data_IF_533197974549
#
_entry.id   IF_533197974549
#
_cell.length_a   1.000
_cell.length_b   1.000
_cell.length_c   1.000
_cell.angle_alpha   90.00
_cell.angle_beta   90.00
_cell.angle_gamma   90.00
#
_symmetry.space_group_name_H-M   'P 1'
#
loop_
_entity.id
_entity.type
_entity.pdbx_description
1 polymer ?
#
# COMPACT_ATOMS: atom_id res chain seq x y z
N UNK A 1 -9.76 -71.92 -30.39
CA UNK A 1 -8.27 -72.07 -30.35
C UNK A 1 -7.97 -70.49 -29.58
N UNK A 2 -7.75 -70.21 -28.26
CA UNK A 2 -7.33 -70.39 -27.36
C UNK A 2 -5.80 -69.48 -27.14
N UNK A 3 -5.60 -68.99 -26.12
CA UNK A 3 -5.99 -68.54 -24.52
C UNK A 3 -4.56 -67.39 -24.33
N UNK A 4 -5.56 -66.99 -23.70
CA UNK A 4 -4.54 -66.10 -22.02
C UNK A 4 -4.16 -65.01 -21.69
N UNK A 5 -4.91 -63.86 -20.63
CA UNK A 5 -3.95 -63.73 -19.56
C UNK A 5 -3.29 -63.28 -19.30
N UNK A 6 -2.78 -62.98 -18.29
CA UNK A 6 -3.44 -61.21 -17.14
C UNK A 6 -2.42 -60.53 -16.79
N UNK A 7 -3.06 -59.40 -16.31
CA UNK A 7 -3.03 -58.60 -14.33
C UNK A 7 -1.35 -58.33 -14.21
N UNK A 8 -0.96 -56.71 -13.68
CA UNK A 8 -1.72 -56.69 -12.89
C UNK A 8 -0.96 -54.88 -12.36
N UNK A 9 -1.27 -53.73 -12.19
CA UNK A 9 -1.21 -52.88 -10.94
C UNK A 9 -0.15 -52.27 -10.40
N UNK A 10 0.16 -51.28 -10.49
CA UNK A 10 0.35 -50.37 -9.40
C UNK A 10 1.34 -49.70 -8.42
N UNK A 11 1.73 -48.70 -7.65
CA UNK A 11 2.76 -48.00 -7.77
C UNK A 11 3.02 -47.96 -6.13
N UNK A 12 4.63 -47.12 -5.86
CA UNK A 12 4.59 -45.98 -4.93
C UNK A 12 6.10 -46.71 -4.07
N UNK A 13 7.24 -45.19 -3.68
CA UNK A 13 7.18 -44.87 -2.82
C UNK A 13 8.60 -45.37 -1.94
N UNK A 14 10.24 -44.91 -2.03
CA UNK A 14 10.82 -44.27 -1.45
C UNK A 14 10.64 -44.83 0.03
N UNK A 15 10.49 -45.64 0.85
CA UNK A 15 10.61 -46.39 1.95
C UNK A 15 12.37 -47.28 1.42
N UNK A 16 12.97 -47.10 0.95
CA UNK A 16 14.35 -47.76 0.37
C UNK A 16 15.80 -46.95 1.26
N UNK A 17 15.60 -46.17 1.51
CA UNK A 17 16.47 -44.81 1.93
C UNK A 17 17.09 -44.72 3.54
N UNK A 18 16.55 -45.45 4.38
CA UNK A 18 16.77 -45.06 6.12
C UNK A 18 16.92 -46.01 6.67
N UNK A 19 17.50 -47.20 6.06
CA UNK A 19 18.73 -47.93 7.05
C UNK A 19 20.32 -48.23 7.00
N UNK A 20 20.82 -47.20 6.91
CA UNK A 20 22.30 -47.21 7.20
C UNK A 20 23.09 -45.94 8.12
N UNK A 21 22.44 -46.23 9.73
CA UNK A 21 23.00 -45.25 10.77
C UNK A 21 24.91 -45.21 11.08
N UNK A 22 25.47 -44.38 11.08
CA UNK A 22 26.37 -44.85 12.56
C UNK A 22 27.45 -45.67 12.41
N UNK A 23 28.81 -45.52 11.77
CA UNK A 23 29.85 -45.86 12.48
C UNK A 23 30.90 -44.41 12.32
N UNK A 24 32.27 -44.15 13.39
CA UNK A 24 32.63 -43.21 12.50
C UNK A 24 34.04 -43.68 12.51
N UNK A 25 35.10 -43.28 11.96
CA UNK A 25 36.51 -43.48 11.65
C UNK A 25 37.02 -42.56 10.71
N UNK A 26 37.79 -41.40 11.70
CA UNK A 26 38.98 -40.55 10.66
C UNK A 26 39.99 -41.34 10.05
N UNK A 27 40.00 -41.05 9.06
CA UNK A 27 41.25 -42.35 8.08
C UNK A 27 42.23 -41.00 7.35
N UNK A 28 42.92 -40.37 8.02
CA UNK A 28 44.32 -40.41 7.67
C UNK A 28 44.70 -40.56 6.45
N UNK A 29 44.97 -39.07 5.79
CA UNK A 29 45.54 -39.30 4.74
C UNK A 29 46.51 -38.22 4.37
N UNK A 30 47.44 -37.72 5.92
CA UNK A 30 48.41 -36.82 5.74
C UNK A 30 49.45 -36.98 4.80
N UNK A 31 49.36 -36.30 3.62
CA UNK A 31 50.33 -35.87 2.69
C UNK A 31 51.58 -34.92 2.72
N UNK A 32 52.63 -36.20 3.46
CA UNK A 32 53.74 -35.42 3.65
C UNK A 32 54.62 -34.97 2.67
N UNK A 33 54.43 -33.61 2.06
CA UNK A 33 55.04 -33.29 1.12
C UNK A 33 56.68 -33.22 1.56
N UNK A 34 57.74 -34.48 1.11
CA UNK A 34 58.99 -34.37 1.31
C UNK A 34 59.72 -33.43 0.21
N UNK A 35 60.01 -32.26 0.01
CA UNK A 35 60.69 -31.54 -0.76
C UNK A 35 62.50 -31.71 -0.02
N UNK A 36 62.66 -32.67 -1.25
CA UNK A 36 64.31 -33.32 -1.26
C UNK A 36 65.05 -31.55 -1.82
N UNK A 37 65.47 -31.76 -0.65
CA UNK A 37 66.78 -30.22 -1.16
C UNK A 37 68.30 -31.18 -0.33
N UNK A 38 69.16 -31.67 -1.46
CA UNK A 38 70.20 -31.77 -1.06
C UNK A 38 70.74 -33.04 -0.39
N UNK A 39 70.13 -34.04 -0.65
CA UNK A 39 70.26 -36.07 -0.26
C UNK A 39 70.65 -36.06 0.98
N UNK A 40 70.02 -35.37 2.43
CA UNK A 40 70.56 -35.56 3.04
C UNK A 40 69.04 -35.51 4.11
N UNK A 41 68.89 -36.68 5.17
CA UNK A 41 67.18 -36.92 5.94
C UNK A 41 67.70 -36.18 7.00
N UNK A 42 67.24 -35.03 7.78
CA UNK A 42 67.31 -34.32 8.85
C UNK A 42 65.99 -34.74 9.80
N UNK A 43 66.08 -34.93 11.05
CA UNK A 43 65.47 -35.85 12.20
C UNK A 43 64.76 -33.74 12.60
N UNK A 44 63.38 -33.76 13.36
CA UNK A 44 63.18 -32.62 13.69
C UNK A 44 63.63 -32.02 15.00
N UNK A 45 64.60 -32.48 15.43
CA UNK A 45 64.81 -31.90 17.38
C UNK A 45 65.92 -30.75 16.76
N UNK A 46 65.71 -29.62 15.88
CA UNK A 46 67.09 -28.81 16.42
C UNK A 46 66.23 -27.48 15.67
N UNK A 47 64.91 -26.80 16.20
CA UNK A 47 64.86 -25.27 16.11
C UNK A 47 64.74 -25.00 17.42
N UNK A 48 65.04 -23.39 17.87
CA UNK A 48 65.44 -22.97 18.69
C UNK A 48 63.84 -22.34 19.34
N UNK A 49 63.29 -22.24 20.66
CA UNK A 49 62.21 -22.04 21.63
C UNK A 49 62.73 -20.43 20.90
N UNK A 50 60.84 -20.22 20.27
CA UNK A 50 60.87 -18.45 19.99
C UNK A 50 60.12 -18.11 21.14
N UNK A 51 60.76 -16.53 21.63
CA UNK A 51 60.55 -16.09 22.87
C UNK A 51 58.84 -15.82 22.54
N UNK A 52 58.19 -15.85 24.06
CA UNK A 52 57.24 -15.67 23.99
C UNK A 52 56.45 -14.39 23.91
N UNK A 53 57.22 -13.42 24.14
CA UNK A 53 57.16 -11.98 24.74
C UNK A 53 56.82 -11.59 23.64
N UNK A 54 57.03 -11.69 22.24
CA UNK A 54 56.68 -11.15 21.17
C UNK A 54 55.11 -11.52 20.33
N UNK A 55 54.75 -12.82 20.86
CA UNK A 55 53.35 -13.23 20.46
C UNK A 55 52.15 -12.36 21.33
N UNK A 56 52.51 -12.09 22.40
CA UNK A 56 51.49 -11.24 23.28
C UNK A 56 51.37 -9.56 22.67
N UNK A 57 52.33 -9.01 22.21
CA UNK A 57 51.86 -7.74 21.75
C UNK A 57 51.42 -7.90 19.86
N UNK A 58 51.58 -8.82 19.50
CA UNK A 58 51.05 -9.27 18.02
C UNK A 58 48.99 -9.57 18.39
N UNK A 59 49.25 -10.29 18.89
CA UNK A 59 47.97 -10.83 19.32
C UNK A 59 46.79 -9.14 20.29
N UNK A 60 47.30 -8.53 20.28
CA UNK A 60 46.75 -7.32 21.44
C UNK A 60 46.35 -6.42 20.36
N UNK A 61 47.33 -6.11 18.89
CA UNK A 61 47.33 -5.17 17.78
C UNK A 61 46.43 -6.17 17.16
N UNK A 62 46.66 -7.28 16.30
CA UNK A 62 45.12 -8.00 15.77
C UNK A 62 44.28 -8.26 16.62
N UNK A 63 43.81 -7.93 17.64
CA UNK A 63 42.31 -8.03 18.37
C UNK A 63 42.01 -6.80 18.15
N UNK A 64 42.53 -5.81 18.50
CA UNK A 64 41.97 -4.16 18.64
C UNK A 64 41.49 -4.13 17.13
N UNK A 65 42.37 -4.38 15.66
CA UNK A 65 42.28 -4.27 14.62
C UNK A 65 40.96 -4.77 14.22
N UNK A 66 40.78 -5.94 14.42
CA UNK A 66 39.29 -6.84 14.43
C UNK A 66 38.43 -6.14 14.75
N UNK A 67 38.62 -5.63 16.13
CA UNK A 67 37.50 -4.64 16.94
C UNK A 67 37.30 -3.49 15.93
N UNK A 68 37.80 -3.08 15.37
CA UNK A 68 38.20 -1.46 14.91
C UNK A 68 37.37 -1.67 13.31
N UNK A 69 37.81 -3.07 12.78
CA UNK A 69 37.37 -3.43 11.70
C UNK A 69 35.43 -4.22 11.34
N UNK A 70 35.70 -4.70 12.50
CA UNK A 70 34.45 -5.07 12.67
C UNK A 70 33.13 -3.80 12.95
N UNK A 71 33.78 -2.92 13.56
CA UNK A 71 32.78 -1.59 14.27
C UNK A 71 32.85 -0.96 13.36
N UNK A 72 33.80 -0.91 12.33
CA UNK A 72 33.75 -0.18 10.91
C UNK A 72 32.72 -0.55 9.78
N UNK A 73 32.91 -2.25 9.56
CA UNK A 73 31.63 -2.82 8.97
C UNK A 73 30.37 -3.01 9.53
N UNK A 74 29.95 -2.80 10.86
CA UNK A 74 28.99 -2.72 11.39
C UNK A 74 28.18 -1.20 11.20
N UNK A 75 29.23 -0.02 11.62
CA UNK A 75 28.42 1.31 11.16
C UNK A 75 27.86 1.51 9.21
N UNK A 76 29.00 0.67 8.51
CA UNK A 76 28.58 0.25 7.09
C UNK A 76 26.98 -0.18 7.08
N UNK A 77 26.83 -0.97 7.83
CA UNK A 77 26.01 -1.95 7.85
C UNK A 77 24.54 -1.07 8.09
N UNK A 78 24.89 -0.82 9.23
CA UNK A 78 24.05 0.45 10.06
C UNK A 78 22.89 1.34 9.31
N UNK A 79 24.20 2.22 8.20
CA UNK A 79 23.66 3.10 7.50
C UNK A 79 22.94 2.74 5.93
N UNK A 80 23.17 1.44 5.57
CA UNK A 80 22.88 0.74 4.91
C UNK A 80 21.39 0.46 5.07
N UNK A 81 20.76 0.30 6.07
CA UNK A 81 19.11 -0.23 6.85
C UNK A 81 18.17 0.94 6.70
N UNK A 82 19.04 2.17 6.54
CA UNK A 82 18.30 3.55 6.86
C UNK A 82 17.68 4.16 5.79
N UNK A 83 18.40 3.94 4.53
CA UNK A 83 18.67 4.46 2.50
C UNK A 83 17.16 3.37 2.37
N UNK A 84 17.15 2.23 2.48
CA UNK A 84 16.34 1.47 2.22
C UNK A 84 14.52 1.79 2.52
N UNK A 85 14.61 2.13 4.09
CA UNK A 85 13.55 2.59 4.46
C UNK A 85 12.69 3.38 3.63
N UNK A 86 13.10 4.70 3.17
CA UNK A 86 12.69 5.48 2.81
C UNK A 86 12.50 5.26 1.09
N UNK A 87 13.34 4.87 0.55
CA UNK A 87 12.71 3.65 -0.70
C UNK A 87 11.29 3.12 -0.75
N UNK A 88 11.05 2.66 0.39
CA UNK A 88 9.87 1.52 0.76
C UNK A 88 8.80 2.70 0.66
N UNK A 89 8.83 4.05 1.74
CA UNK A 89 8.00 4.50 2.25
C UNK A 89 7.27 5.30 1.42
N UNK A 90 8.39 5.76 0.57
CA UNK A 90 8.62 7.00 -0.42
C UNK A 90 8.53 8.26 0.34
N UNK A 91 8.73 9.29 -0.31
CA UNK A 91 8.85 11.01 -0.21
C UNK A 91 7.34 10.88 -0.04
N UNK A 92 6.79 11.82 1.78
CA UNK A 92 5.95 12.60 2.03
C UNK A 92 5.58 13.19 1.13
N UNK A 93 4.03 13.50 0.41
CA UNK A 93 3.61 14.17 0.02
C UNK A 93 3.35 16.12 0.86
N UNK A 94 3.64 17.00 -0.21
CA UNK A 94 3.28 18.53 0.26
C UNK A 94 2.11 18.32 0.74
N UNK A 95 1.55 19.20 1.81
CA UNK A 95 0.12 19.76 1.64
C UNK A 95 -0.03 20.95 0.76
N UNK A 96 -0.68 21.27 -0.18
CA UNK A 96 -1.03 21.76 -1.04
C UNK A 96 -2.63 22.47 -0.44
N UNK A 97 -2.46 23.67 -0.64
CA UNK A 97 -3.82 24.77 -0.49
C UNK A 97 -4.89 24.43 -1.47
N UNK A 98 -5.59 23.64 -1.16
CA UNK A 98 -6.85 23.23 -2.33
C UNK A 98 -7.70 24.03 -1.95
N UNK A 99 -8.87 24.53 -3.09
CA UNK A 99 -9.68 25.41 -2.70
C UNK A 99 -11.20 24.63 -1.81
N UNK A 100 -11.27 23.48 -1.93
CA UNK A 100 -12.11 22.53 -0.80
C UNK A 100 -11.64 21.93 0.50
N UNK A 101 -10.23 22.48 0.59
CA UNK A 101 -9.61 22.33 1.93
C UNK A 101 -10.55 22.91 3.03
N UNK A 102 -10.86 23.88 3.35
CA UNK A 102 -11.77 25.01 4.33
C UNK A 102 -13.05 24.25 5.09
N UNK A 103 -13.55 24.43 5.93
CA UNK A 103 -14.72 23.78 6.34
C UNK A 103 -16.01 24.34 5.75
N UNK A 104 -15.45 25.37 4.95
CA UNK A 104 -17.07 26.52 4.11
C UNK A 104 -16.67 26.78 2.64
N UNK A 105 -15.55 25.95 2.94
CA UNK A 105 -15.37 25.89 1.03
C UNK A 105 -15.78 24.46 0.41
N UNK A 106 -16.67 24.91 -0.63
CA UNK A 106 -16.90 23.95 -1.49
C UNK A 106 -16.18 23.31 -2.90
N UNK A 107 -16.46 22.46 -3.37
CA UNK A 107 -15.71 21.96 -4.41
C UNK A 107 -15.80 23.55 -5.78
N UNK A 108 -14.20 23.61 -6.40
CA UNK A 108 -14.34 24.55 -7.80
C UNK A 108 -15.18 23.40 -8.70
N UNK A 109 -16.41 23.69 -9.39
CA UNK A 109 -17.25 23.05 -10.59
C UNK A 109 -16.45 22.97 -11.34
N UNK A 110 -16.22 24.64 -11.86
CA UNK A 110 -15.12 24.68 -13.66
C UNK A 110 -13.95 23.85 -13.37
N UNK A 111 -13.45 23.73 -12.14
CA UNK A 111 -12.13 22.41 -11.98
C UNK A 111 -12.53 21.22 -12.24
N UNK A 112 -13.75 20.83 -11.77
CA UNK A 112 -14.45 19.77 -11.67
C UNK A 112 -14.73 19.26 -13.30
N UNK A 113 -15.13 20.34 -13.86
CA UNK A 113 -15.43 20.46 -15.59
C UNK A 113 -14.48 19.73 -16.56
N UNK A 114 -12.90 20.48 -16.62
CA UNK A 114 -12.00 20.46 -17.25
C UNK A 114 -10.95 19.01 -16.36
N UNK A 115 -11.03 18.33 -15.24
CA UNK A 115 -10.39 17.42 -14.65
C UNK A 115 -11.49 16.32 -15.12
N UNK A 116 -12.65 16.04 -15.55
CA UNK A 116 -13.49 15.45 -16.53
C UNK A 116 -12.81 15.52 -17.72
N UNK A 117 -12.36 16.37 -18.11
CA UNK A 117 -12.54 16.19 -19.57
C UNK A 117 -10.96 15.51 -19.91
N UNK A 118 -10.13 16.26 -18.85
CA UNK A 118 -8.57 15.12 -18.36
C UNK A 118 -8.68 13.90 -18.69
N UNK A 119 -9.77 13.82 -17.73
CA UNK A 119 -9.97 12.27 -17.68
C UNK A 119 -10.19 11.21 -18.71
N UNK A 120 -11.31 12.50 -19.01
CA UNK A 120 -12.07 11.53 -20.76
C UNK A 120 -10.55 11.23 -21.61
N UNK A 121 -9.75 12.22 -22.17
CA UNK A 121 -8.93 12.61 -23.42
C UNK A 121 -7.57 11.61 -22.69
N UNK A 122 -7.11 11.13 -21.69
CA UNK A 122 -5.87 10.99 -21.09
C UNK A 122 -6.19 9.81 -20.08
N UNK A 123 -6.57 9.67 -19.10
CA UNK A 123 -6.62 8.09 -17.67
C UNK A 123 -7.88 7.47 -18.32
N UNK A 124 -9.06 7.53 -19.30
CA UNK A 124 -9.71 6.44 -19.65
C UNK A 124 -9.35 5.48 -20.66
N UNK A 125 -8.30 5.56 -21.02
CA UNK A 125 -7.48 4.91 -22.08
C UNK A 125 -6.81 4.09 -21.27
N UNK A 126 -6.52 4.14 -19.73
CA UNK A 126 -6.00 2.80 -19.14
C UNK A 126 -6.73 2.33 -17.55
N UNK A 127 -7.33 3.81 -17.68
CA UNK A 127 -8.15 3.65 -16.06
C UNK A 127 -9.60 3.16 -15.83
N UNK A 128 -10.21 2.58 -15.56
CA UNK A 128 -11.98 2.48 -14.95
C UNK A 128 -11.80 3.55 -14.35
N UNK A 129 -13.18 4.16 -14.09
CA UNK A 129 -13.81 4.56 -13.04
C UNK A 129 -15.69 4.07 -13.02
N UNK A 130 -15.14 2.95 -12.49
CA UNK A 130 -16.45 2.17 -12.06
C UNK A 130 -17.70 2.40 -11.44
N UNK A 131 -17.44 3.13 -9.82
CA UNK A 131 -18.13 3.55 -9.62
C UNK A 131 -19.05 5.03 -9.97
N UNK A 132 -18.89 5.95 -11.27
CA UNK A 132 -19.43 7.24 -11.17
C UNK A 132 -20.14 6.68 -12.25
N UNK A 133 -21.39 7.32 -12.61
CA UNK A 133 -22.35 7.49 -13.99
C UNK A 133 -22.29 8.44 -14.57
N UNK A 134 -22.72 8.57 -16.01
CA UNK A 134 -22.92 10.13 -16.41
C UNK A 134 -23.98 10.69 -15.45
N UNK A 135 -24.83 10.54 -15.33
CA UNK A 135 -25.86 10.98 -14.66
C UNK A 135 -25.49 11.79 -13.56
N UNK A 136 -23.80 11.16 -12.39
CA UNK A 136 -23.63 12.08 -11.51
C UNK A 136 -23.17 13.46 -11.89
N UNK A 137 -22.71 13.53 -13.15
CA UNK A 137 -22.06 14.62 -13.84
C UNK A 137 -23.49 15.92 -14.11
N UNK A 138 -24.57 15.48 -14.06
CA UNK A 138 -25.29 16.40 -14.36
C UNK A 138 -25.85 17.57 -13.19
N UNK A 139 -25.68 18.49 -13.41
CA UNK A 139 -26.01 19.95 -12.23
C UNK A 139 -24.73 19.91 -11.47
N UNK A 140 -23.81 19.24 -11.40
CA UNK A 140 -22.14 18.95 -11.08
C UNK A 140 -21.65 20.02 -11.83
N UNK A 141 -20.95 19.33 -12.93
CA UNK A 141 -20.11 19.52 -13.97
C UNK A 141 -20.89 20.48 -15.73
N UNK A 142 -21.75 19.54 -15.22
CA UNK A 142 -22.43 19.70 -17.08
C UNK A 142 -23.64 19.70 -17.18
N UNK A 143 -24.69 19.88 -17.88
CA UNK A 143 -26.06 20.19 -18.17
C UNK A 143 -26.40 18.75 -18.70
N UNK A 144 -27.69 18.27 -18.77
CA UNK A 144 -28.29 17.31 -18.95
C UNK A 144 -28.27 16.86 -20.75
N UNK A 145 -28.49 18.07 -21.20
CA UNK A 145 -28.36 17.82 -22.40
C UNK A 145 -26.76 17.80 -22.95
N UNK A 146 -25.43 18.02 -22.28
CA UNK A 146 -24.03 17.90 -22.75
C UNK A 146 -23.95 16.89 -21.89
N UNK A 147 -24.51 16.21 -20.76
CA UNK A 147 -24.37 14.82 -20.37
C UNK A 147 -25.11 14.15 -21.45
N UNK A 148 -25.95 14.18 -21.56
CA UNK A 148 -27.00 13.19 -22.97
C UNK A 148 -25.94 13.26 -23.99
N UNK A 149 -25.46 14.10 -24.86
CA UNK A 149 -24.16 14.10 -25.98
C UNK A 149 -23.22 13.21 -25.59
N UNK A 150 -22.36 13.58 -24.45
CA UNK A 150 -21.46 12.78 -23.97
C UNK A 150 -21.43 11.17 -24.27
N UNK A 151 -22.73 10.95 -23.50
CA UNK A 151 -23.21 8.91 -23.25
C UNK A 151 -23.24 8.76 -24.75
N UNK A 152 -23.89 9.30 -25.52
CA UNK A 152 -24.07 9.32 -26.90
C UNK A 152 -23.36 9.00 -27.41
N UNK A 153 -22.08 9.59 -27.23
CA UNK A 153 -21.01 8.85 -28.66
C UNK A 153 -20.16 7.42 -28.20
N UNK A 154 -20.34 7.10 -26.71
CA UNK A 154 -19.91 5.60 -26.82
C UNK A 154 -20.72 4.65 -27.13
N UNK A 155 -20.30 3.66 -27.19
CA UNK A 155 -21.45 2.27 -27.58
C UNK A 155 -21.07 1.69 -26.57
N UNK A 156 -22.85 1.00 -25.96
CA UNK A 156 -22.24 -0.05 -24.50
C UNK A 156 -23.62 -1.01 -25.14
N UNK A 157 -22.76 -2.04 -24.94
CA UNK A 157 -23.53 -3.72 -24.87
C UNK A 157 -24.78 -3.46 -24.02
N UNK A 158 -25.61 -4.00 -24.85
CA UNK A 158 -27.00 -4.13 -23.53
C UNK A 158 -27.23 -5.57 -24.30
N UNK A 159 -28.64 -5.76 -23.13
CA UNK A 159 -29.14 -6.93 -23.13
C UNK A 159 -29.25 -7.23 -23.93
N UNK A 160 -29.77 -9.18 -23.90
CA UNK A 160 -30.34 -9.63 -25.32
C UNK A 160 -31.48 -9.14 -25.79
N UNK A 161 -31.55 -9.16 -27.37
CA UNK A 161 -32.96 -8.90 -27.89
C UNK A 161 -33.62 -10.25 -28.20
N UNK A 162 -35.01 -9.83 -28.92
CA UNK A 162 -35.83 -11.03 -28.80
C UNK A 162 -35.41 -12.25 -29.72
N UNK A 163 -34.30 -12.14 -29.89
CA UNK A 163 -33.32 -12.96 -30.60
C UNK A 163 -32.15 -14.16 -30.25
N UNK A 164 -32.16 -13.02 -28.86
CA UNK A 164 -31.29 -13.97 -27.84
C UNK A 164 -29.97 -13.13 -28.32
N UNK A 165 -29.82 -12.20 -29.20
CA UNK A 165 -28.42 -11.72 -29.35
C UNK A 165 -27.98 -10.46 -28.72
N UNK A 166 -26.93 -9.71 -28.10
CA UNK A 166 -26.38 -8.76 -27.61
C UNK A 166 -26.41 -8.01 -28.59
N UNK A 167 -26.80 -6.16 -28.37
CA UNK A 167 -26.38 -5.23 -29.02
C UNK A 167 -25.99 -4.18 -28.61
N UNK A 168 -25.55 -3.55 -29.81
CA UNK A 168 -24.63 -2.27 -29.31
C UNK A 168 -25.34 -1.16 -29.38
N UNK A 169 -25.99 -0.38 -27.65
CA UNK A 169 -26.78 0.89 -28.97
C UNK A 169 -25.99 1.83 -28.08
N UNK A 170 -26.22 3.50 -28.37
CA UNK A 170 -26.02 4.38 -27.55
C UNK A 170 -25.74 4.61 -25.90
N UNK A 171 -24.80 5.13 -25.66
CA UNK A 171 -24.95 5.13 -24.33
C UNK A 171 -26.06 6.15 -23.21
N UNK A 172 -26.67 5.90 -22.38
CA UNK A 172 -27.38 6.30 -21.63
C UNK A 172 -26.72 7.35 -20.66
N UNK A 173 -27.32 8.14 -20.06
CA UNK A 173 -26.98 8.80 -18.95
C UNK A 173 -27.05 8.17 -17.61
N UNK A 174 -27.98 6.78 -17.39
CA UNK A 174 -27.71 6.19 -16.20
C UNK A 174 -26.63 4.96 -16.37
N UNK A 175 -25.44 4.87 -17.46
CA UNK A 175 -24.49 4.17 -18.00
C UNK A 175 -23.68 4.69 -17.03
N UNK A 176 -22.64 3.61 -16.88
CA UNK A 176 -21.32 4.04 -16.12
C UNK A 176 -20.25 4.42 -17.12
N UNK A 177 -18.90 5.24 -16.65
CA UNK A 177 -18.30 5.57 -17.48
C UNK A 177 -17.65 4.10 -17.70
N UNK A 178 -17.32 3.93 -19.19
CA UNK A 178 -16.89 2.77 -19.73
C UNK A 178 -15.21 2.38 -19.59
N UNK A 179 -15.54 1.04 -19.03
CA UNK A 179 -14.30 0.62 -18.56
C UNK A 179 -12.65 0.35 -19.94
N UNK A 180 -11.68 0.51 -19.67
CA UNK A 180 -10.81 0.38 -20.98
C UNK A 180 -10.55 -1.22 -21.50
N UNK A 181 -10.69 -1.92 -20.21
CA UNK A 181 -10.44 -3.31 -20.86
C UNK A 181 -11.73 -4.39 -20.26
N UNK A 182 -12.21 -5.03 -20.99
CA UNK A 182 -13.01 -6.10 -20.16
C UNK A 182 -12.58 -6.75 -18.97
N UNK A 183 -11.49 -7.35 -18.33
CA UNK A 183 -10.87 -7.74 -17.20
C UNK A 183 -9.54 -7.37 -17.15
N UNK A 184 -9.03 -7.64 -15.46
CA UNK A 184 -7.76 -7.66 -15.11
C UNK A 184 -6.79 -8.46 -15.65
N UNK A 185 -7.02 -9.57 -16.41
CA UNK A 185 -5.76 -9.88 -17.37
C UNK A 185 -5.68 -9.38 -18.73
N UNK A 186 -6.49 -8.85 -19.47
CA UNK A 186 -6.31 -8.23 -20.17
C UNK A 186 -5.40 -6.52 -20.15
N UNK A 187 -5.94 -6.13 -19.06
CA UNK A 187 -5.83 -4.71 -18.15
C UNK A 187 -3.92 -4.92 -18.00
N UNK A 188 -3.65 -5.88 -17.29
CA UNK A 188 -2.48 -6.29 -17.03
C UNK A 188 -1.75 -6.80 -18.19
N UNK A 189 -2.12 -7.37 -19.17
CA UNK A 189 -1.21 -7.94 -20.03
C UNK A 189 -0.84 -6.87 -21.25
N UNK A 190 -1.99 -5.44 -21.15
CA UNK A 190 -1.90 -3.89 -22.15
C UNK A 190 -0.52 -3.44 -21.71
N UNK A 191 -0.25 -3.91 -20.25
CA UNK A 191 0.34 -2.55 -19.35
C UNK A 191 1.70 -3.41 -18.47
N UNK A 192 2.04 -4.46 -19.42
CA UNK A 192 3.55 -5.06 -19.37
C UNK A 192 3.42 -6.03 -17.67
N UNK A 193 2.08 -6.05 -17.54
CA UNK A 193 1.95 -7.02 -16.30
C UNK A 193 1.38 -6.48 -14.85
N UNK A 194 1.60 -4.74 -14.93
CA UNK A 194 1.09 -3.81 -13.82
C UNK A 194 -0.17 -4.17 -14.05
N UNK A 195 -1.36 -3.40 -13.03
CA UNK A 195 -2.83 -3.50 -13.15
C UNK A 195 -2.70 -1.95 -13.13
N UNK A 196 -3.95 -1.50 -13.83
CA UNK A 196 -3.66 0.37 -13.38
C UNK A 196 -5.22 -0.02 -12.89
N UNK A 197 -5.57 0.64 -11.38
CA UNK A 197 -6.21 0.89 -10.23
C UNK A 197 -7.19 1.52 -10.72
N UNK A 198 -8.49 1.15 -10.61
CA UNK A 198 -10.05 1.98 -10.38
C UNK A 198 -9.91 3.38 -10.12
N UNK A 199 -10.08 4.53 -10.63
CA UNK A 199 -9.63 6.31 -9.69
C UNK A 199 -10.83 5.99 -9.48
N UNK A 200 -12.16 5.90 -9.09
CA UNK A 200 -13.38 6.37 -8.60
C UNK A 200 -13.25 6.42 -7.15
N UNK A 201 -11.91 5.86 -6.38
CA UNK A 201 -11.36 6.15 -5.03
C UNK A 201 -10.40 6.83 -4.63
N UNK A 202 -9.47 7.18 -5.46
CA UNK A 202 -8.16 7.81 -5.57
C UNK A 202 -8.31 9.69 -5.89
N UNK A 203 -7.45 9.66 -4.99
CA UNK A 203 -7.18 11.45 -5.66
C UNK A 203 -6.15 12.03 -5.37
N UNK A 204 -5.26 11.51 -6.08
CA UNK A 204 -3.84 12.07 -6.42
C UNK A 204 -2.68 12.00 -6.79
N UNK A 205 -3.20 13.14 -8.49
CA UNK A 205 -2.18 12.60 -9.51
C UNK A 205 -2.02 14.58 -10.11
N UNK A 206 -2.80 15.37 -10.03
CA UNK A 206 -2.91 17.16 -10.60
C UNK A 206 -4.07 17.72 -10.03
N UNK A 207 -4.02 19.19 -10.34
CA UNK A 207 -5.02 20.03 -9.47
C UNK A 207 -6.53 19.68 -10.00
N UNK A 208 -6.87 19.62 -11.37
CA UNK A 208 -8.04 19.52 -11.88
C UNK A 208 -8.54 18.13 -11.91
N UNK A 209 -7.66 17.51 -11.88
CA UNK A 209 -8.23 16.18 -12.22
C UNK A 209 -8.13 15.44 -10.92
N UNK A 210 -7.81 15.96 -9.27
CA UNK A 210 -7.43 15.58 -8.37
C UNK A 210 -9.14 16.25 -7.91
N UNK A 211 -9.12 17.21 -8.20
CA UNK A 211 -10.29 18.32 -7.74
C UNK A 211 -11.73 17.34 -8.34
N UNK A 212 -11.70 16.60 -9.34
CA UNK A 212 -12.62 15.86 -10.37
C UNK A 212 -12.40 14.53 -9.28
N UNK A 213 -11.30 14.09 -9.29
CA UNK A 213 -11.23 12.75 -8.51
C UNK A 213 -11.55 12.58 -7.36
N UNK A 214 -11.20 13.40 -5.95
CA UNK A 214 -11.99 14.12 -5.02
C UNK A 214 -13.27 13.83 -4.78
N UNK A 215 -14.41 14.57 -5.69
CA UNK A 215 -15.42 14.72 -6.23
C UNK A 215 -16.26 13.51 -6.55
N UNK A 216 -15.09 12.67 -7.39
CA UNK A 216 -16.29 11.24 -7.48
C UNK A 216 -15.85 10.57 -6.20
N UNK A 217 -14.60 10.50 -5.82
CA UNK A 217 -14.80 9.95 -4.22
C UNK A 217 -15.85 9.96 -3.10
N UNK A 218 -15.95 11.96 -2.95
CA UNK A 218 -17.22 11.80 -2.24
C UNK A 218 -17.92 13.19 -2.88
N UNK A 219 -18.96 12.71 -3.51
CA UNK A 219 -19.85 13.72 -4.12
C UNK A 219 -20.63 14.32 -3.20
N UNK A 220 -20.65 13.76 -1.83
CA UNK A 220 -21.59 14.55 -0.61
C UNK A 220 -20.88 15.48 -0.09
N UNK A 221 -19.91 15.91 -0.20
CA UNK A 221 -19.28 16.53 0.71
C UNK A 221 -19.60 18.29 0.59
N UNK A 222 -20.42 18.85 -0.54
CA UNK A 222 -20.04 20.42 -0.12
C UNK A 222 -21.61 20.00 0.86
N UNK A 223 -22.95 19.14 0.75
CA UNK A 223 -23.82 19.14 1.19
C UNK A 223 -23.43 18.64 2.57
N UNK A 224 -22.87 18.18 2.96
CA UNK A 224 -22.74 17.13 4.32
C UNK A 224 -21.15 18.66 5.39
N UNK A 225 -21.10 19.35 4.31
CA UNK A 225 -20.19 20.48 4.88
C UNK A 225 -21.57 21.77 5.22
N UNK A 226 -22.11 21.76 4.24
CA UNK A 226 -23.61 22.81 4.56
C UNK A 226 -24.27 22.14 5.70
N UNK A 227 -24.71 21.33 5.65
CA UNK A 227 -25.85 20.53 6.77
C UNK A 227 -25.31 20.45 7.83
N UNK A 228 -23.63 20.19 8.15
CA UNK A 228 -22.53 19.84 9.05
C UNK A 228 -22.67 21.96 9.82
N UNK A 229 -22.58 22.55 9.13
CA UNK A 229 -22.72 24.07 9.33
C UNK A 229 -24.05 24.41 10.13
N UNK A 230 -25.05 23.75 9.55
CA UNK A 230 -26.56 23.81 9.86
C UNK A 230 -26.54 23.75 11.27
N UNK A 231 -26.19 21.99 11.39
CA UNK A 231 -26.34 21.31 13.02
C UNK A 231 -24.93 21.81 14.50
N UNK A 232 -24.10 22.04 13.43
CA UNK A 232 -23.21 23.04 14.72
C UNK A 232 -23.86 24.49 15.20
N UNK A 233 -24.33 25.13 14.32
CA UNK A 233 -24.99 26.29 14.54
C UNK A 233 -26.31 25.87 15.63
N UNK A 234 -27.61 25.42 15.21
CA UNK A 234 -28.39 24.59 15.95
C UNK A 234 -27.84 23.93 17.26
N UNK A 235 -26.88 22.93 17.08
CA UNK A 235 -26.42 22.88 18.74
C UNK A 235 -25.70 23.66 19.51
N UNK A 236 -25.04 24.66 18.97
CA UNK A 236 -24.97 26.11 19.40
C UNK A 236 -25.92 26.56 20.36
N UNK A 237 -26.91 27.24 20.36
CA UNK A 237 -27.94 27.35 20.20
C UNK A 237 -28.48 26.50 21.48
N UNK A 238 -28.60 25.65 21.05
CA UNK A 238 -29.01 24.59 21.94
C UNK A 238 -28.54 24.52 23.27
N UNK A 239 -27.36 24.52 23.29
CA UNK A 239 -26.15 24.40 24.26
C UNK A 239 -26.11 25.92 25.10
N UNK A 240 -26.91 27.05 24.53
CA UNK A 240 -26.74 28.37 24.76
C UNK A 240 -28.08 28.30 25.84
N UNK A 241 -29.31 28.20 25.36
CA UNK A 241 -30.29 27.41 25.49
C UNK A 241 -30.14 27.30 27.14
N UNK A 242 -29.39 25.28 26.95
CA UNK A 242 -29.51 24.61 28.23
C UNK A 242 -28.64 25.05 28.75
N UNK A 243 -27.41 26.04 29.11
CA UNK A 243 -26.61 26.76 29.62
C UNK A 243 -27.46 27.62 30.42
N UNK A 244 -28.48 28.63 29.77
CA UNK A 244 -29.08 29.79 30.51
C UNK A 244 -30.41 28.54 31.81
N UNK A 245 -30.81 27.48 31.53
CA UNK A 245 -32.46 26.85 31.80
C UNK A 245 -31.27 26.48 32.90
N UNK A 246 -30.51 25.45 32.82
CA UNK A 246 -29.19 25.05 33.80
C UNK A 246 -29.16 26.45 35.19
N UNK A 247 -28.69 27.25 34.58
CA UNK A 247 -28.46 28.56 35.29
C UNK A 247 -29.26 29.13 36.05
N UNK A 248 -30.72 29.19 35.40
CA UNK A 248 -32.29 29.87 35.94
C UNK A 248 -32.54 28.97 37.12
N UNK A 249 -32.37 27.44 36.97
CA UNK A 249 -33.29 26.21 37.77
C UNK A 249 -32.51 26.17 38.99
N UNK A 250 -30.88 26.37 38.72
CA UNK A 250 -30.40 26.38 39.65
C UNK A 250 -29.93 27.19 40.61
N UNK A 251 -30.23 28.67 40.01
CA UNK A 251 -30.17 29.80 40.47
C UNK A 251 -30.52 29.97 41.88
N UNK A 252 -32.06 29.49 42.87
CA UNK A 252 -32.15 29.13 43.89
C UNK A 252 -31.35 28.71 45.55
N UNK A 253 -31.03 27.30 44.29
CA UNK A 253 -30.02 27.06 45.35
C UNK A 253 -28.94 27.37 45.77
N UNK A 254 -27.87 28.12 44.39
CA UNK A 254 -27.02 29.29 44.57
C UNK A 254 -26.86 30.30 45.30
N UNK A 255 -27.74 30.78 45.48
CA UNK A 255 -28.37 31.79 45.93
C UNK A 255 -28.98 31.59 47.50
N UNK A 256 -28.79 30.37 47.86
CA UNK A 256 -29.04 30.45 49.85
C UNK A 256 -28.08 30.59 50.33
N UNK A 257 -28.75 31.11 51.61
CA UNK A 257 -27.69 31.68 52.97
C UNK A 257 -28.04 30.12 53.93
N UNK A 258 -27.12 29.78 54.39
CA UNK A 258 -27.37 28.57 55.35
C UNK A 258 -26.51 29.41 56.75
N UNK A 259 -27.38 29.19 57.77
CA UNK A 259 -26.84 29.22 58.92
C UNK A 259 -26.83 28.39 59.70
N UNK A 260 -25.01 27.90 60.33
CA UNK A 260 -24.99 26.85 61.00
C UNK A 260 -24.96 26.97 62.42
N UNK A 261 -25.93 26.83 63.08
CA UNK A 261 -26.10 26.20 64.39
C UNK A 261 -25.09 25.21 64.81
N UNK A 262 -23.75 25.54 64.91
CA UNK A 262 -22.59 25.11 65.36
C UNK A 262 -21.53 26.06 66.04
N UNK A 263 -21.34 26.32 67.29
CA UNK A 263 -20.71 27.03 67.90
C UNK A 263 -19.29 26.13 68.07
N UNK A 264 -18.21 26.48 67.52
CA UNK A 264 -17.05 25.65 67.69
C UNK A 264 -16.52 26.09 68.61
#
# INVERSE_FOLDING_TARGET
MAGGRALLSGPRSWCELLLARRFGIQNEKRNVTLCSQNGRWMTENSLPKRSSQSQDQRSTLSNIAALVGAGAMGMLGLAGFAHADEAEHGLQAPSYPWSHSGWFSSYDHASIRRGHQVYKEVCAACHAMSLVTYRDLIGVAYTEAEVKALASEIEVEDGPNDAGEMFMRPGKPSDHLQAPYANEQAARAANGGAYPPDLSLICKIAKDVVTYLSWAAEPEADERKLIGAKWILGACIALFQAGYFKRWKWAPYKSRRIIWDVVN
#
